data_IF_022032920627
#
_entry.id   IF_022032920627
#
_cell.length_a   1.000
_cell.length_b   1.000
_cell.length_c   1.000
_cell.angle_alpha   90.00
_cell.angle_beta   90.00
_cell.angle_gamma   90.00
#
_symmetry.space_group_name_H-M   'P 1'
#
loop_
_entity.id
_entity.type
_entity.pdbx_description
1 polymer ?
#
# COMPACT_ATOMS: atom_id res chain seq x y z
N UNK A 1 7.47 6.04 -6.06
CA UNK A 1 6.60 6.36 -6.61
C UNK A 1 6.58 7.05 -8.20
N UNK A 2 6.66 5.94 -8.89
CA UNK A 2 6.71 5.91 -10.54
C UNK A 2 6.19 4.69 -10.82
N UNK A 3 4.63 4.58 -11.25
CA UNK A 3 4.26 3.99 -12.31
C UNK A 3 5.38 3.06 -13.55
N UNK A 4 5.49 4.19 -14.17
CA UNK A 4 6.91 3.49 -15.09
C UNK A 4 8.05 3.26 -14.82
N UNK A 5 7.89 3.23 -13.24
CA UNK A 5 9.53 2.90 -12.95
C UNK A 5 9.36 1.19 -12.21
N UNK A 6 7.86 1.37 -11.58
CA UNK A 6 7.06 0.13 -11.09
C UNK A 6 7.02 -1.27 -12.62
N UNK A 7 6.45 -0.88 -13.62
CA UNK A 7 6.49 -1.70 -15.10
C UNK A 7 7.57 -2.68 -15.40
N UNK A 8 8.55 -1.82 -15.08
CA UNK A 8 10.20 -2.56 -15.60
C UNK A 8 10.52 -3.15 -14.67
N UNK A 9 10.20 -3.22 -13.03
CA UNK A 9 10.66 -4.25 -11.90
C UNK A 9 10.30 -5.50 -12.37
N UNK A 10 11.32 -6.51 -11.58
CA UNK A 10 11.64 -8.00 -11.64
C UNK A 10 10.50 -8.59 -11.10
N UNK A 11 9.87 -9.08 -11.64
CA UNK A 11 8.85 -9.94 -10.50
C UNK A 11 9.33 -11.17 -9.92
N UNK A 12 9.44 -11.99 -8.94
CA UNK A 12 9.54 -13.52 -8.87
C UNK A 12 9.46 -14.56 -9.83
N UNK A 13 8.40 -14.09 -10.67
CA UNK A 13 8.63 -14.79 -11.65
C UNK A 13 9.69 -15.17 -13.08
N UNK A 14 10.51 -14.08 -12.65
CA UNK A 14 11.60 -13.69 -14.02
C UNK A 14 11.53 -12.95 -14.81
N UNK A 15 9.75 -12.49 -15.15
CA UNK A 15 9.62 -11.24 -15.83
C UNK A 15 9.53 -10.35 -15.42
N UNK A 16 8.86 -9.25 -15.68
CA UNK A 16 8.67 -7.52 -15.51
C UNK A 16 7.58 -7.73 -15.26
N UNK A 17 7.29 -6.45 -13.76
CA UNK A 17 5.29 -6.04 -13.80
C UNK A 17 4.40 -6.29 -14.66
N UNK A 18 5.13 -5.00 -16.21
CA UNK A 18 4.45 -5.10 -17.43
C UNK A 18 4.11 -6.18 -18.06
N UNK A 19 5.12 -7.36 -18.21
CA UNK A 19 4.96 -8.21 -18.81
C UNK A 19 3.49 -8.82 -18.22
N UNK A 20 4.24 -9.43 -16.94
CA UNK A 20 2.68 -9.84 -16.38
C UNK A 20 1.64 -9.61 -15.99
N UNK A 21 1.19 -7.93 -16.57
CA UNK A 21 0.00 -7.25 -16.65
C UNK A 21 -0.39 -7.73 -17.51
N UNK A 22 0.41 -7.82 -19.06
CA UNK A 22 0.09 -8.18 -20.33
C UNK A 22 -0.63 -9.64 -20.47
N UNK A 23 0.35 -10.69 -19.98
CA UNK A 23 -0.50 -11.97 -19.75
C UNK A 23 -1.05 -12.20 -19.25
N UNK A 24 -1.72 -11.32 -18.06
CA UNK A 24 -3.07 -11.56 -16.96
C UNK A 24 -4.05 -10.69 -17.99
N UNK A 25 -4.33 -9.96 -18.78
CA UNK A 25 -4.63 -9.33 -20.01
C UNK A 25 -5.08 -10.53 -20.73
N UNK A 26 -4.58 -11.06 -21.15
CA UNK A 26 -4.50 -12.00 -22.46
C UNK A 26 -5.57 -13.37 -21.92
N UNK A 27 -4.93 -13.60 -20.46
CA UNK A 27 -5.47 -14.74 -19.80
C UNK A 27 -6.83 -14.27 -19.55
N UNK A 28 -7.23 -13.89 -18.38
CA UNK A 28 -8.49 -13.17 -18.21
C UNK A 28 -9.85 -12.62 -19.25
N UNK A 29 -9.00 -12.02 -20.01
CA UNK A 29 -9.78 -10.93 -20.93
C UNK A 29 -10.33 -9.91 -20.53
N UNK A 30 -10.01 -9.13 -19.70
CA UNK A 30 -10.72 -8.14 -18.88
C UNK A 30 -9.25 -6.76 -19.24
N UNK A 31 -9.97 -5.73 -19.13
CA UNK A 31 -8.84 -4.77 -19.19
C UNK A 31 -8.37 -4.14 -17.96
N UNK A 32 -6.87 -4.61 -17.05
CA UNK A 32 -6.28 -4.53 -16.23
C UNK A 32 -5.53 -3.30 -16.32
N UNK A 33 -5.22 -2.28 -15.30
CA UNK A 33 -4.43 -1.52 -15.31
C UNK A 33 -3.39 -0.92 -13.69
N UNK A 34 -2.27 -0.87 -14.12
CA UNK A 34 -1.78 0.15 -12.80
C UNK A 34 -2.08 1.40 -12.73
N UNK A 35 -3.19 1.57 -11.78
CA UNK A 35 -3.80 3.11 -11.82
C UNK A 35 -2.67 4.28 -11.25
N UNK A 36 -2.24 3.99 -9.97
CA UNK A 36 -1.41 4.50 -8.85
C UNK A 36 -0.15 3.38 -8.27
N UNK A 37 0.78 4.46 -8.25
CA UNK A 37 1.77 3.46 -6.67
C UNK A 37 2.54 4.67 -6.20
N UNK A 38 2.12 4.39 -5.00
CA UNK A 38 3.20 5.80 -3.51
C UNK A 38 3.85 4.49 -2.49
N UNK A 39 4.61 5.49 -2.13
CA UNK A 39 5.69 4.30 -1.37
C UNK A 39 5.76 5.57 -0.20
N UNK A 40 5.71 4.91 1.06
CA UNK A 40 5.71 5.49 2.42
C UNK A 40 7.07 4.82 2.88
N UNK A 41 7.67 5.54 3.70
CA UNK A 41 9.31 5.11 4.50
C UNK A 41 9.40 5.90 5.44
N UNK A 42 10.25 5.21 6.41
CA UNK A 42 10.78 5.53 7.88
C UNK A 42 11.76 5.47 8.08
N UNK A 43 12.60 6.37 8.58
CA UNK A 43 13.79 6.02 8.67
C UNK A 43 13.65 5.26 10.04
N UNK A 44 13.16 5.77 11.11
CA UNK A 44 12.94 4.81 12.63
C UNK A 44 11.83 4.35 13.10
N UNK A 45 11.24 3.56 12.93
CA UNK A 45 9.51 3.26 13.68
C UNK A 45 9.13 1.93 12.52
N UNK A 46 8.25 2.32 12.02
CA UNK A 46 7.29 1.02 11.55
C UNK A 46 6.31 1.84 10.66
N UNK A 47 5.83 1.33 9.47
CA UNK A 47 5.17 1.49 7.96
C UNK A 47 3.76 0.62 8.29
N UNK A 48 2.50 0.50 9.51
CA UNK A 48 1.53 -0.32 9.32
C UNK A 48 0.41 -0.22 8.35
N UNK A 49 0.25 -1.15 7.51
CA UNK A 49 -0.70 -1.29 6.84
C UNK A 49 -2.40 -1.43 7.30
N UNK A 50 -3.30 -1.09 7.11
CA UNK A 50 -4.97 -1.66 7.10
C UNK A 50 -5.40 -2.06 6.06
N UNK A 51 -6.03 -2.83 5.74
CA UNK A 51 -7.16 -3.44 4.78
C UNK A 51 -8.43 -3.19 5.25
N UNK A 52 -9.70 -2.58 4.91
CA UNK A 52 -10.61 -2.89 5.71
C UNK A 52 -11.52 -3.11 3.79
N UNK A 53 -12.49 -4.67 4.30
CA UNK A 53 -13.30 -5.48 3.81
C UNK A 53 -12.22 -6.56 3.13
N UNK A 54 -11.41 -6.82 3.98
CA UNK A 54 -9.87 -7.68 2.96
C UNK A 54 -10.75 -8.93 2.42
N UNK A 55 -10.59 -8.89 0.70
CA UNK A 55 -11.13 -10.12 -0.03
C UNK A 55 -10.20 -11.21 0.42
N UNK A 56 -8.70 -10.94 0.27
CA UNK A 56 -8.03 -12.18 0.27
C UNK A 56 -6.44 -11.23 1.18
N UNK A 57 -5.25 -11.74 1.42
CA UNK A 57 -4.43 -11.46 2.16
C UNK A 57 -3.76 -10.05 0.81
N UNK A 58 -3.61 -8.80 1.80
CA UNK A 58 -3.60 -7.37 0.79
C UNK A 58 -4.12 -7.20 -0.23
N UNK A 59 -5.49 -7.98 -0.39
CA UNK A 59 -6.65 -7.46 -1.47
C UNK A 59 -7.60 -6.79 -0.61
N UNK A 60 -8.43 -5.31 -1.04
CA UNK A 60 -9.23 -5.16 -0.23
C UNK A 60 -9.71 -3.83 -1.27
N UNK A 61 -11.22 -3.41 -0.88
CA UNK A 61 -11.38 -2.00 -1.53
C UNK A 61 -10.94 -0.69 -0.89
N UNK A 62 -10.15 -0.80 -0.02
CA UNK A 62 -9.74 0.45 0.73
C UNK A 62 -8.37 -0.29 1.60
N UNK A 63 -7.52 0.06 1.40
CA UNK A 63 -5.90 0.28 1.78
C UNK A 63 -5.84 1.80 2.52
N UNK A 64 -4.94 1.63 3.64
CA UNK A 64 -4.02 2.76 4.34
C UNK A 64 -2.92 2.36 4.70
N UNK A 65 -1.83 3.14 4.93
CA UNK A 65 -0.68 3.19 5.42
C UNK A 65 -0.45 4.30 5.98
N UNK A 66 0.32 3.72 7.31
CA UNK A 66 0.42 4.75 8.29
C UNK A 66 2.12 4.79 8.59
N UNK A 67 2.56 5.67 8.67
CA UNK A 67 4.10 5.76 8.73
C UNK A 67 4.31 6.39 10.17
N UNK A 68 4.46 5.64 10.93
CA UNK A 68 5.31 6.27 12.30
C UNK A 68 6.73 5.96 12.78
N UNK A 69 7.13 7.68 12.61
CA UNK A 69 8.72 7.70 13.15
C UNK A 69 8.66 7.78 14.91
N UNK A 70 9.27 6.85 15.46
CA UNK A 70 9.78 6.69 17.11
C UNK A 70 10.72 5.77 17.27
N UNK A 71 11.40 5.71 18.37
CA UNK A 71 11.96 4.69 19.07
C UNK A 71 11.35 3.79 20.25
N UNK A 72 10.27 4.00 20.07
CA UNK A 72 8.89 2.92 20.44
C UNK A 72 9.35 1.40 19.90
N UNK A 73 9.23 0.40 20.51
CA UNK A 73 9.24 -1.15 20.33
C UNK A 73 7.99 -1.40 18.95
N UNK A 74 8.65 -2.37 18.26
CA UNK A 74 7.67 -2.51 17.20
C UNK A 74 5.98 -2.65 17.52
N UNK A 75 6.20 -3.69 18.22
CA UNK A 75 4.80 -4.25 18.76
C UNK A 75 3.89 -2.86 19.25
N UNK A 76 4.47 -1.83 20.22
CA UNK A 76 3.80 -1.21 20.59
C UNK A 76 3.38 -0.03 19.16
N UNK A 77 4.27 0.42 18.44
CA UNK A 77 3.64 0.77 17.01
C UNK A 77 2.85 0.10 15.91
N UNK A 78 2.46 -1.58 15.63
CA UNK A 78 2.04 -2.07 15.37
C UNK A 78 0.68 -2.10 15.22
N UNK A 79 0.51 -2.18 16.95
CA UNK A 79 -0.94 -1.79 18.09
C UNK A 79 -1.55 -0.76 17.59
N UNK A 80 -0.89 0.48 17.80
CA UNK A 80 -0.86 1.95 17.30
C UNK A 80 -1.29 2.50 16.38
N UNK A 81 -0.14 1.92 15.64
CA UNK A 81 -0.53 1.99 13.76
C UNK A 81 -1.63 1.58 12.75
N UNK A 82 -2.01 0.37 13.59
CA UNK A 82 -3.50 -0.56 13.36
C UNK A 82 -4.75 0.31 13.78
N UNK A 83 -4.80 1.06 15.15
CA UNK A 83 -6.00 1.61 15.27
C UNK A 83 -5.82 3.07 14.93
N UNK A 84 -5.04 3.78 14.34
CA UNK A 84 -4.88 4.72 13.51
C UNK A 84 -5.32 4.23 12.23
N UNK A 85 -4.86 3.37 10.89
CA UNK A 85 -4.89 3.14 10.15
C UNK A 85 -6.76 2.95 9.73
N UNK A 86 -7.39 2.50 10.71
CA UNK A 86 -8.70 1.58 10.83
C UNK A 86 -9.33 3.59 10.80
N UNK A 87 -9.02 4.16 11.85
CA UNK A 87 -9.50 5.32 11.99
C UNK A 87 -9.38 6.09 10.51
N UNK A 88 -8.49 6.14 9.75
CA UNK A 88 -8.27 6.99 8.46
C UNK A 88 -8.84 6.34 7.47
N UNK A 89 -9.28 5.03 7.59
CA UNK A 89 -10.02 4.53 6.77
C UNK A 89 -11.42 4.90 6.87
N UNK A 90 -11.96 5.24 7.85
CA UNK A 90 -13.38 5.57 8.36
C UNK A 90 -12.86 6.75 8.15
N UNK A 91 -12.58 7.95 8.96
CA UNK A 91 -12.92 9.33 8.55
C UNK A 91 -12.33 10.08 7.56
N UNK A 92 -11.29 9.29 6.51
CA UNK A 92 -10.94 10.18 5.43
C UNK A 92 -9.86 11.15 5.40
N UNK A 93 -9.58 11.30 6.62
CA UNK A 93 -8.56 12.74 6.84
C UNK A 93 -8.27 13.69 5.34
N UNK A 94 -7.63 14.57 5.67
CA UNK A 94 -6.83 14.96 4.04
C UNK A 94 -6.06 15.74 4.40
N UNK A 95 -5.04 15.74 5.66
CA UNK A 95 -3.96 16.67 6.41
C UNK A 95 -3.88 15.63 7.74
N UNK A 96 -2.33 16.01 7.99
CA UNK A 96 -1.99 15.40 9.38
C UNK A 96 -2.35 15.98 10.50
N UNK A 97 -1.99 17.69 10.28
CA UNK A 97 -2.56 18.47 11.37
C UNK A 97 -3.23 19.51 10.82
N UNK A 98 -3.81 20.71 11.56
CA UNK A 98 -4.68 21.95 11.41
C UNK A 98 -4.30 22.82 10.07
N UNK A 99 -2.89 22.71 9.98
CA UNK A 99 -2.06 24.05 9.28
C UNK A 99 -1.88 23.67 8.00
N UNK A 100 -1.67 21.84 7.80
CA UNK A 100 -1.92 21.48 6.28
C UNK A 100 -3.29 21.31 5.58
#
# INVERSE_FOLDING_TARGET
DNIEALKVEAMPSGTTVAEVLTNNIATIGENQSLRRAKRLEVTKGAVVSYVHNQASAGLGKIGVLVALESDAADDVLQGLGKQLAMHIAAAFPKALNEED
#
